data_IF_485730672393
#
_entry.id   IF_485730672393
#
_cell.length_a   1.000
_cell.length_b   1.000
_cell.length_c   1.000
_cell.angle_alpha   90.00
_cell.angle_beta   90.00
_cell.angle_gamma   90.00
#
_symmetry.space_group_name_H-M   'P 1'
#
loop_
_entity.id
_entity.type
_entity.pdbx_description
1 polymer ?
#
# COMPACT_ATOMS: atom_id res chain seq x y z
N UNK A 1 -0.15 -28.65 -52.91
CA UNK A 1 -0.58 -27.35 -52.43
C UNK A 1 -0.16 -27.14 -50.83
N UNK A 2 1.44 -27.00 -50.61
CA UNK A 2 1.91 -26.97 -49.44
C UNK A 2 1.75 -25.69 -48.77
N UNK A 3 0.75 -25.37 -47.80
CA UNK A 3 0.57 -24.37 -46.66
C UNK A 3 1.84 -24.11 -46.12
N UNK A 4 2.54 -22.83 -46.01
CA UNK A 4 3.88 -22.48 -45.50
C UNK A 4 2.70 -21.96 -44.23
N UNK A 5 3.45 -22.28 -42.64
CA UNK A 5 3.11 -21.46 -41.99
C UNK A 5 3.77 -20.14 -41.06
N UNK A 6 3.15 -19.42 -41.26
CA UNK A 6 3.79 -18.09 -40.97
C UNK A 6 3.93 -18.16 -39.61
N UNK A 7 5.11 -18.06 -39.01
CA UNK A 7 5.97 -18.32 -37.64
C UNK A 7 5.78 -16.73 -37.26
N UNK A 8 5.16 -16.64 -36.12
CA UNK A 8 4.88 -15.26 -35.03
C UNK A 8 5.96 -14.50 -35.44
N UNK A 9 5.87 -13.16 -36.02
CA UNK A 9 7.20 -12.12 -36.67
C UNK A 9 7.43 -11.66 -35.11
N UNK A 10 8.74 -11.91 -34.40
CA UNK A 10 9.49 -11.94 -33.13
C UNK A 10 9.17 -9.61 -33.62
N UNK A 11 8.47 -9.40 -32.46
CA UNK A 11 8.00 -8.05 -31.90
C UNK A 11 9.32 -7.50 -31.19
N UNK A 12 10.27 -7.14 -32.09
CA UNK A 12 11.22 -5.89 -31.68
C UNK A 12 11.70 -5.81 -30.53
N UNK A 13 12.18 -5.85 -29.93
CA UNK A 13 12.45 -5.11 -28.19
C UNK A 13 12.05 -3.45 -28.70
N UNK A 14 11.25 -2.83 -28.26
CA UNK A 14 10.79 -1.53 -27.97
C UNK A 14 12.28 -0.98 -27.23
N UNK A 15 12.72 0.48 -28.46
CA UNK A 15 13.96 0.89 -27.31
C UNK A 15 13.25 2.02 -25.98
N UNK A 16 14.18 2.28 -24.85
CA UNK A 16 14.05 2.37 -23.90
C UNK A 16 12.32 4.00 -24.19
N UNK A 17 12.04 3.81 -23.00
CA UNK A 17 11.09 4.49 -23.11
C UNK A 17 11.38 5.94 -21.58
N UNK A 18 11.34 7.39 -22.64
CA UNK A 18 12.07 7.96 -21.74
C UNK A 18 11.05 9.17 -21.24
N UNK A 19 10.64 9.06 -19.57
CA UNK A 19 9.71 10.05 -19.34
C UNK A 19 10.83 10.88 -18.12
N UNK A 20 10.05 12.13 -17.84
CA UNK A 20 10.11 12.85 -17.00
C UNK A 20 10.58 11.90 -14.99
N UNK A 21 9.24 11.78 -15.17
CA UNK A 21 9.18 10.92 -13.64
C UNK A 21 8.26 9.22 -14.22
N UNK A 22 8.50 8.47 -13.51
CA UNK A 22 7.38 7.29 -13.42
C UNK A 22 6.93 7.31 -11.79
N UNK A 23 5.73 7.13 -11.73
CA UNK A 23 5.08 6.72 -10.64
C UNK A 23 4.92 5.27 -10.44
N UNK A 24 4.85 4.44 -9.73
CA UNK A 24 5.30 3.11 -9.66
C UNK A 24 3.72 2.92 -8.54
N UNK A 25 2.62 2.36 -8.77
CA UNK A 25 1.27 2.21 -8.17
C UNK A 25 0.34 3.12 -8.57
N UNK A 26 -0.95 2.68 -8.78
CA UNK A 26 -1.76 3.01 -9.22
C UNK A 26 -2.83 3.07 -8.12
N UNK A 27 -2.71 3.11 -7.01
CA UNK A 27 -3.63 3.25 -5.78
C UNK A 27 -3.40 4.63 -5.40
N UNK A 28 -4.52 5.03 -4.50
CA UNK A 28 -4.42 6.45 -3.76
C UNK A 28 -3.24 7.54 -3.73
N UNK A 29 -1.91 6.44 -3.26
CA UNK A 29 -0.28 7.35 -3.48
C UNK A 29 0.09 8.05 -4.83
N UNK A 30 -0.37 7.03 -5.45
CA UNK A 30 0.37 7.22 -6.88
C UNK A 30 -0.68 8.28 -7.39
N UNK A 31 -2.13 8.01 -7.66
CA UNK A 31 -2.89 8.60 -8.41
C UNK A 31 -2.84 10.24 -7.48
N UNK A 32 -2.38 10.54 -6.86
CA UNK A 32 -2.43 11.86 -5.82
C UNK A 32 -1.33 12.21 -6.24
N UNK A 33 -0.31 11.75 -6.66
CA UNK A 33 0.90 12.10 -6.72
C UNK A 33 1.10 12.65 -8.07
N UNK A 34 0.32 12.23 -9.08
CA UNK A 34 -0.16 11.99 -10.60
C UNK A 34 -0.81 13.15 -10.91
N UNK A 35 -1.59 13.38 -9.92
CA UNK A 35 -2.75 14.57 -10.10
C UNK A 35 -2.05 16.05 -9.67
N UNK A 36 -0.99 16.01 -8.48
CA UNK A 36 0.34 17.05 -8.67
C UNK A 36 0.69 17.36 -9.49
N UNK A 37 1.80 16.43 -10.22
CA UNK A 37 2.31 16.18 -11.38
C UNK A 37 1.11 16.77 -12.40
N UNK A 38 0.22 16.69 -12.85
CA UNK A 38 -0.28 17.02 -14.04
C UNK A 38 -0.50 18.47 -14.00
N UNK A 39 -0.87 18.74 -12.88
CA UNK A 39 -1.40 20.18 -12.59
C UNK A 39 0.01 21.24 -12.51
N UNK A 40 0.81 20.85 -12.31
CA UNK A 40 2.12 21.44 -12.77
C UNK A 40 2.69 21.35 -13.70
N UNK A 41 1.69 20.41 -14.72
CA UNK A 41 2.24 20.70 -16.31
C UNK A 41 3.68 19.13 -15.85
N UNK A 42 4.08 18.76 -15.54
CA UNK A 42 5.23 17.63 -15.48
C UNK A 42 5.07 16.55 -16.18
N UNK A 43 5.58 15.70 -17.11
CA UNK A 43 5.57 14.27 -17.71
C UNK A 43 6.07 13.64 -16.73
N UNK A 44 4.79 12.73 -16.81
CA UNK A 44 4.86 11.37 -15.78
C UNK A 44 4.18 10.65 -16.60
N UNK A 45 4.42 9.15 -15.76
CA UNK A 45 3.35 8.02 -16.18
C UNK A 45 3.09 7.77 -14.97
N UNK A 46 2.23 6.65 -13.80
CA UNK A 46 1.50 5.83 -13.86
C UNK A 46 1.82 4.41 -13.93
N UNK A 47 2.72 3.60 -13.45
CA UNK A 47 2.48 2.03 -13.69
C UNK A 47 2.01 1.45 -12.44
N UNK A 48 0.77 0.73 -13.01
CA UNK A 48 -0.45 0.08 -12.15
C UNK A 48 0.00 -1.44 -12.41
N UNK A 49 0.16 -2.52 -11.74
CA UNK A 49 0.07 -4.08 -11.69
C UNK A 49 -0.91 -4.34 -11.82
N UNK A 50 -1.93 -4.08 -11.75
CA UNK A 50 -3.34 -4.89 -11.58
C UNK A 50 -4.49 -4.50 -13.05
N UNK A 51 -4.94 -4.62 -13.77
CA UNK A 51 -5.72 -4.77 -14.40
C UNK A 51 -6.56 -3.57 -14.78
N UNK A 52 -7.01 -2.99 -13.23
CA UNK A 52 -7.97 -2.22 -13.52
C UNK A 52 -7.57 -1.02 -12.36
N UNK A 53 -7.61 0.21 -12.16
CA UNK A 53 -7.07 1.63 -11.01
C UNK A 53 -8.01 0.82 -10.06
N UNK A 54 -8.00 0.65 -8.66
CA UNK A 54 -8.60 -0.10 -7.90
C UNK A 54 -8.81 -1.34 -7.57
N UNK A 55 -8.27 -2.29 -8.15
CA UNK A 55 -8.12 -3.41 -7.90
C UNK A 55 -7.50 -4.35 -6.46
N UNK A 56 -6.94 -3.46 -6.35
CA UNK A 56 -6.55 -3.78 -4.53
C UNK A 56 -7.45 -3.58 -3.49
N UNK A 57 -8.55 -2.53 -4.14
CA UNK A 57 -10.12 -2.45 -3.19
C UNK A 57 -11.26 -3.16 -3.90
N UNK A 58 -10.58 -4.05 -4.33
CA UNK A 58 -12.24 -4.57 -5.17
C UNK A 58 -11.76 -6.05 -4.53
N UNK A 59 -10.31 -6.51 -4.59
CA UNK A 59 -9.69 -8.10 -4.28
C UNK A 59 -10.14 -8.00 -2.81
N UNK A 60 -10.43 -7.05 -2.04
CA UNK A 60 -10.56 -6.94 -0.45
C UNK A 60 -11.72 -7.74 -0.32
N UNK A 61 -11.95 -8.25 0.80
CA UNK A 61 -13.34 -9.27 1.79
C UNK A 61 -14.14 -8.17 1.37
N UNK A 62 -15.46 -9.24 0.93
CA UNK A 62 -16.74 -8.51 0.81
C UNK A 62 -17.29 -7.80 1.39
N UNK A 63 -17.17 -8.00 2.90
CA UNK A 63 -17.49 -7.23 4.16
C UNK A 63 -16.71 -6.13 4.47
N UNK A 64 -16.10 -5.69 3.55
CA UNK A 64 -14.87 -4.50 3.88
C UNK A 64 -15.21 -3.29 3.75
N UNK A 65 -15.80 -2.33 5.33
CA UNK A 65 -15.83 -1.52 5.44
C UNK A 65 -14.52 -0.27 5.88
N UNK A 66 -14.28 0.99 5.14
CA UNK A 66 -13.22 1.55 5.68
C UNK A 66 -13.45 1.89 7.10
N UNK A 67 -12.06 2.23 7.66
CA UNK A 67 -11.77 2.88 8.78
C UNK A 67 -12.68 4.35 9.55
N UNK A 68 -12.79 5.15 7.86
CA UNK A 68 -12.76 6.57 8.19
C UNK A 68 -13.80 6.64 7.25
N UNK A 69 -14.88 7.94 7.78
CA UNK A 69 -15.75 8.16 6.98
C UNK A 69 -15.65 8.72 5.61
N UNK A 70 -16.33 8.99 4.60
CA UNK A 70 -16.28 9.33 3.16
C UNK A 70 -15.87 10.89 3.54
N UNK A 71 -16.29 12.05 4.46
CA UNK A 71 -15.98 13.06 4.49
C UNK A 71 -14.36 13.07 4.76
N UNK A 72 -14.01 12.18 5.38
CA UNK A 72 -11.82 12.08 5.24
C UNK A 72 -11.44 11.09 4.16
N UNK A 73 -11.88 10.61 3.41
CA UNK A 73 -11.53 9.74 2.54
C UNK A 73 -11.33 10.32 0.80
N UNK A 74 -11.58 11.62 1.15
CA UNK A 74 -11.09 12.38 -0.23
C UNK A 74 -10.03 12.50 -1.12
N UNK A 75 -9.47 12.43 -2.15
CA UNK A 75 -8.08 12.85 -2.96
C UNK A 75 -8.54 14.43 -3.17
N UNK A 76 -6.90 14.84 -3.61
CA UNK A 76 -7.16 16.67 -3.93
C UNK A 76 -7.74 16.18 -5.51
N UNK A 77 -8.65 17.46 -5.03
CA UNK A 77 -9.60 18.03 -6.33
C UNK A 77 -10.92 16.96 -6.22
N UNK A 78 -10.98 16.38 -5.60
CA UNK A 78 -12.28 15.44 -6.28
C UNK A 78 -13.03 14.92 -4.60
N UNK A 79 -14.03 15.38 -4.27
CA UNK A 79 -14.55 14.89 -2.94
C UNK A 79 -15.36 13.45 -3.30
N UNK A 80 -15.17 12.50 -1.85
CA UNK A 80 -15.52 11.14 -1.76
C UNK A 80 -17.09 11.14 -2.47
N UNK A 81 -17.57 10.60 -3.08
CA UNK A 81 -19.31 10.68 -3.80
C UNK A 81 -20.23 9.88 -2.50
N UNK A 82 -20.00 9.92 -1.27
CA UNK A 82 -21.04 9.61 -0.22
C UNK A 82 -21.49 10.20 0.58
N UNK A 83 -22.46 10.45 1.39
CA UNK A 83 -22.81 11.17 2.55
C UNK A 83 -20.95 11.15 3.68
N UNK A 84 -21.46 12.07 4.15
CA UNK A 84 -19.78 12.77 5.06
C UNK A 84 -19.86 11.67 6.26
N UNK A 85 -20.18 10.82 6.24
CA UNK A 85 -20.83 10.10 7.50
C UNK A 85 -20.63 8.22 7.32
N UNK A 86 -20.94 8.16 6.21
CA UNK A 86 -21.44 6.98 5.88
C UNK A 86 -19.66 6.34 5.38
N UNK A 87 -19.19 5.39 5.63
CA UNK A 87 -18.39 4.24 5.66
C UNK A 87 -18.20 3.83 4.05
N UNK A 88 -17.29 4.03 3.17
CA UNK A 88 -17.16 3.38 1.75
C UNK A 88 -16.67 2.13 2.09
N UNK A 89 -17.19 1.29 1.39
CA UNK A 89 -16.61 -0.44 1.17
C UNK A 89 -15.86 -0.05 -0.08
N UNK A 90 -15.03 -1.45 -0.14
CA UNK A 90 -14.00 -1.85 -1.08
C UNK A 90 -14.45 -1.47 -2.67
N UNK A 91 -15.12 -2.01 -2.94
CA UNK A 91 -15.55 -1.34 -4.25
C UNK A 91 -16.42 -0.12 -4.04
N UNK A 92 -16.58 0.42 -3.46
CA UNK A 92 -16.47 1.82 -3.92
C UNK A 92 -15.62 2.75 -3.54
N UNK A 93 -14.86 2.70 -3.03
CA UNK A 93 -13.49 3.11 -3.05
C UNK A 93 -12.41 2.58 -4.13
N UNK A 94 -12.49 1.58 -4.97
CA UNK A 94 -11.87 1.26 -6.00
C UNK A 94 -12.71 2.24 -6.94
N UNK A 95 -14.16 2.09 -7.34
CA UNK A 95 -14.53 2.90 -8.14
C UNK A 95 -14.44 4.45 -7.69
N UNK A 96 -14.31 4.80 -6.99
CA UNK A 96 -13.80 6.16 -6.56
C UNK A 96 -12.69 6.38 -7.24
N UNK A 97 -11.57 5.79 -6.61
CA UNK A 97 -10.42 5.74 -7.79
C UNK A 97 -10.03 5.65 -8.90
N UNK A 98 -10.94 4.99 -9.54
CA UNK A 98 -10.63 4.70 -11.22
C UNK A 98 -11.67 6.23 -11.70
N UNK A 99 -12.76 6.60 -11.30
CA UNK A 99 -13.33 7.76 -11.36
C UNK A 99 -12.69 9.11 -11.24
N UNK A 100 -11.63 9.08 -10.42
CA UNK A 100 -10.18 10.78 -9.89
C UNK A 100 -9.54 10.30 -11.24
N UNK A 101 -8.65 8.77 -11.40
CA UNK A 101 -7.71 9.02 -12.55
C UNK A 101 -9.03 9.45 -13.90
N UNK A 102 -9.48 8.96 -14.32
CA UNK A 102 -10.43 9.34 -15.27
C UNK A 102 -10.83 10.87 -15.37
N UNK A 103 -12.00 11.30 -14.13
CA UNK A 103 -11.82 13.00 -14.26
C UNK A 103 -10.63 13.65 -13.95
N UNK A 104 -9.58 13.31 -14.23
CA UNK A 104 -8.33 14.18 -14.36
C UNK A 104 -7.50 13.42 -15.71
N UNK A 105 -7.46 12.96 -16.25
CA UNK A 105 -7.05 12.12 -17.53
C UNK A 105 -5.82 12.17 -16.91
N UNK A 106 -5.71 11.13 -15.76
CA UNK A 106 -4.05 10.74 -15.18
C UNK A 106 -3.51 9.54 -16.47
N UNK A 107 -1.95 9.45 -16.50
CA UNK A 107 -1.63 8.69 -17.67
C UNK A 107 -1.14 7.35 -16.95
N UNK A 108 -2.16 6.30 -16.40
CA UNK A 108 -2.37 5.17 -15.54
C UNK A 108 -1.91 3.71 -16.81
N UNK A 109 -1.30 3.68 -16.70
CA UNK A 109 -0.94 2.29 -17.35
C UNK A 109 -1.09 0.88 -17.07
N UNK A 110 -1.98 0.33 -16.67
CA UNK A 110 -2.65 -0.55 -15.99
C UNK A 110 -1.83 -2.14 -16.50
N UNK A 111 -1.96 -3.52 -16.00
CA UNK A 111 -1.22 -4.47 -16.01
C UNK A 111 0.21 -4.01 -16.45
N UNK A 112 1.17 -2.97 -15.63
CA UNK A 112 2.05 -3.22 -15.81
C UNK A 112 2.83 -3.72 -14.27
N UNK A 113 2.88 -4.45 -14.22
CA UNK A 113 3.70 -5.18 -12.67
C UNK A 113 5.30 -4.77 -12.87
N UNK A 114 5.87 -3.78 -12.46
CA UNK A 114 7.40 -3.36 -12.12
C UNK A 114 8.29 -4.87 -11.29
N UNK A 115 9.43 -4.85 -12.52
CA UNK A 115 10.32 -6.28 -11.91
C UNK A 115 11.72 -5.19 -11.14
N UNK A 116 12.24 -4.26 -11.18
CA UNK A 116 13.04 -3.57 -10.77
C UNK A 116 13.37 -2.00 -11.02
N UNK A 117 13.57 -1.41 -10.08
CA UNK A 117 14.37 -0.18 -10.08
C UNK A 117 16.27 -0.07 -10.10
N UNK A 118 16.78 -0.02 -11.35
CA UNK A 118 18.07 0.34 -10.72
C UNK A 118 18.20 1.77 -11.12
N UNK A 119 19.68 1.95 -11.32
CA UNK A 119 20.28 3.62 -11.69
C UNK A 119 21.42 3.19 -12.28
N UNK A 120 21.42 3.95 -13.82
CA UNK A 120 22.35 2.99 -14.83
C UNK A 120 22.52 4.91 -15.64
N UNK A 121 23.66 5.34 -15.87
CA UNK A 121 24.20 6.62 -16.66
C UNK A 121 23.38 7.87 -15.72
N UNK A 122 23.29 8.17 -14.62
CA UNK A 122 22.64 9.01 -13.94
C UNK A 122 21.01 8.82 -14.19
N UNK A 123 20.61 7.94 -14.85
CA UNK A 123 19.29 7.94 -14.81
C UNK A 123 18.27 6.86 -14.28
N UNK A 124 17.14 6.83 -13.70
CA UNK A 124 16.52 5.38 -13.26
C UNK A 124 16.20 4.85 -14.64
N UNK A 125 16.29 3.56 -14.02
CA UNK A 125 15.56 2.33 -15.04
C UNK A 125 14.66 1.69 -14.66
N UNK A 126 13.89 1.71 -14.83
CA UNK A 126 12.55 0.78 -14.59
C UNK A 126 12.08 -0.55 -15.15
N UNK A 127 12.21 -1.55 -15.29
CA UNK A 127 12.15 -2.79 -15.59
C UNK A 127 10.61 -3.64 -15.53
N UNK A 128 9.24 -3.80 -16.51
CA UNK A 128 8.51 -4.69 -16.71
C UNK A 128 8.12 -5.52 -17.42
N UNK A 129 8.67 -7.16 -17.63
CA UNK A 129 9.05 -7.65 -18.71
C UNK A 129 9.71 -7.48 -19.45
N UNK A 130 9.51 -6.86 -20.71
CA UNK A 130 10.36 -6.75 -21.79
C UNK A 130 10.19 -5.21 -22.05
N UNK A 131 9.57 -4.57 -21.08
CA UNK A 131 9.59 -3.31 -21.05
C UNK A 131 10.74 -2.49 -20.64
N UNK A 132 11.30 -0.94 -20.79
CA UNK A 132 11.59 -0.51 -20.30
C UNK A 132 11.94 0.74 -19.89
N UNK A 133 11.61 1.67 -18.75
CA UNK A 133 11.33 3.22 -19.10
C UNK A 133 12.91 4.01 -18.14
N UNK A 134 13.02 4.61 -18.94
CA UNK A 134 14.49 5.48 -18.74
C UNK A 134 13.94 7.07 -17.79
N UNK A 135 14.13 7.49 -16.72
CA UNK A 135 13.43 8.34 -16.07
C UNK A 135 14.28 9.18 -15.42
N UNK A 136 14.18 10.88 -15.18
CA UNK A 136 15.22 11.55 -14.08
C UNK A 136 14.64 11.14 -12.51
N UNK A 137 13.15 10.97 -12.39
CA UNK A 137 12.51 10.91 -11.14
C UNK A 137 11.82 9.91 -11.42
N UNK A 138 11.77 9.07 -9.95
CA UNK A 138 10.85 7.54 -10.02
C UNK A 138 10.19 8.16 -8.30
N UNK A 139 8.96 8.10 -8.23
CA UNK A 139 7.88 7.73 -6.98
C UNK A 139 7.58 6.68 -6.89
N UNK A 140 8.17 5.68 -5.55
CA UNK A 140 7.47 4.46 -5.09
C UNK A 140 6.28 4.93 -4.22
N UNK A 141 4.93 4.33 -4.82
CA UNK A 141 3.76 4.70 -4.06
C UNK A 141 3.06 3.15 -4.29
N UNK A 142 3.75 2.03 -4.02
CA UNK A 142 3.48 0.42 -4.44
C UNK A 142 2.51 0.04 -3.19
N UNK A 143 2.30 0.67 -1.76
CA UNK A 143 1.69 0.65 -0.90
C UNK A 143 2.62 -0.41 0.18
N UNK A 144 2.04 -0.58 1.34
CA UNK A 144 2.84 -1.77 2.41
C UNK A 144 2.34 -3.01 2.22
N UNK A 145 1.34 -3.31 1.41
CA UNK A 145 0.10 -4.51 1.30
C UNK A 145 0.15 -5.55 0.47
N UNK A 146 1.27 -5.86 -0.22
CA UNK A 146 2.07 -6.24 -1.24
C UNK A 146 2.49 -8.34 -1.19
N UNK A 147 3.12 -8.50 0.29
CA UNK A 147 3.62 -9.78 0.65
C UNK A 147 3.38 -9.46 1.79
N UNK A 148 2.26 -10.79 1.18
CA UNK A 148 1.34 -11.89 2.53
C UNK A 148 2.37 -12.61 3.50
N UNK A 149 2.59 -12.24 4.98
CA UNK A 149 3.38 -12.94 5.66
C UNK A 149 2.85 -14.17 6.40
N UNK A 150 3.13 -15.57 5.71
CA UNK A 150 2.38 -16.37 6.28
C UNK A 150 3.69 -17.41 7.06
N UNK A 151 3.73 -17.49 8.57
CA UNK A 151 4.27 -18.33 9.16
C UNK A 151 4.98 -19.70 8.92
N UNK A 152 6.47 -19.84 8.58
CA UNK A 152 6.83 -20.93 8.03
C UNK A 152 6.85 -22.11 8.44
N UNK A 153 6.07 -22.45 9.87
CA UNK A 153 5.54 -23.29 9.99
C UNK A 153 4.04 -23.73 9.48
N UNK A 154 3.42 -23.27 8.80
CA UNK A 154 2.14 -23.44 8.18
C UNK A 154 2.28 -24.62 7.30
N UNK A 155 3.19 -24.91 6.52
CA UNK A 155 3.54 -25.64 5.51
C UNK A 155 3.67 -27.59 6.59
N UNK A 156 3.72 -27.31 7.59
CA UNK A 156 3.46 -27.98 8.43
C UNK A 156 2.26 -28.75 9.20
N UNK A 157 1.37 -28.15 8.70
CA UNK A 157 -0.14 -28.58 8.56
C UNK A 157 -0.77 -29.31 8.44
N UNK A 158 -1.62 -30.16 8.64
CA UNK A 158 -2.45 -31.38 7.88
C UNK A 158 -2.81 -30.70 6.72
N UNK A 159 -2.67 -30.99 5.71
CA UNK A 159 -2.79 -30.88 4.35
C UNK A 159 -4.37 -30.65 4.10
N UNK A 160 -4.97 -31.22 4.65
CA UNK A 160 -6.64 -30.88 4.56
C UNK A 160 -7.42 -29.47 5.84
N UNK A 161 -6.98 -29.51 6.16
CA UNK A 161 -6.79 -28.24 6.86
C UNK A 161 -6.59 -27.39 6.10
N UNK A 162 -7.85 -26.55 5.57
CA UNK A 162 -7.93 -25.08 4.35
C UNK A 162 -6.67 -24.14 5.38
N UNK A 163 -5.77 -23.91 4.45
CA UNK A 163 -5.20 -22.51 4.89
C UNK A 163 -5.79 -21.35 3.65
N UNK A 164 -5.57 -20.39 3.95
CA UNK A 164 -5.56 -18.91 3.10
C UNK A 164 -5.04 -17.57 3.96
N UNK A 165 -3.87 -16.79 3.55
CA UNK A 165 -4.13 -15.33 3.50
C UNK A 165 -5.12 -14.49 3.78
N UNK A 166 -5.50 -13.64 4.83
CA UNK A 166 -6.38 -12.36 4.86
C UNK A 166 -6.16 -11.54 3.72
N UNK A 167 -5.22 -12.04 2.63
CA UNK A 167 -5.35 -11.10 1.48
C UNK A 167 -6.79 -12.07 0.34
N UNK A 168 -6.30 -13.21 0.51
CA UNK A 168 -6.76 -13.80 -0.44
C UNK A 168 -8.45 -14.04 -0.30
N UNK A 169 -8.99 -14.05 1.22
CA UNK A 169 -9.93 -14.38 1.99
C UNK A 169 -11.27 -13.05 0.83
N UNK A 170 -12.00 -13.60 0.95
CA UNK A 170 -13.45 -12.95 -0.11
C UNK A 170 -14.56 -12.75 0.99
N UNK A 171 -15.23 -14.18 1.16
CA UNK A 171 -16.18 -14.01 1.92
C UNK A 171 -16.11 -15.77 2.63
N UNK A 172 -16.96 -16.21 3.19
CA UNK A 172 -17.47 -17.58 4.16
C UNK A 172 -17.70 -18.47 2.95
N UNK A 173 -17.94 -18.50 1.74
CA UNK A 173 -18.37 -19.49 1.00
C UNK A 173 -16.69 -20.13 0.78
N UNK A 174 -15.88 -19.84 0.91
CA UNK A 174 -14.39 -20.09 0.56
C UNK A 174 -13.75 -21.17 1.62
N UNK A 175 -14.64 -21.02 2.46
CA UNK A 175 -14.29 -21.95 3.53
C UNK A 175 -14.65 -23.54 3.80
N UNK A 176 -14.68 -24.25 4.01
CA UNK A 176 -14.84 -25.76 4.24
C UNK A 176 -15.66 -25.59 5.72
N UNK A 177 -16.23 -26.97 5.63
CA UNK A 177 -17.47 -26.62 7.05
C UNK A 177 -16.36 -27.13 8.23
N UNK A 178 -16.85 -26.75 9.08
CA UNK A 178 -16.13 -26.87 10.04
C UNK A 178 -15.20 -25.29 11.27
N UNK A 179 -14.84 -25.83 12.67
CA UNK A 179 -14.06 -24.69 12.65
C UNK A 179 -12.87 -23.81 11.96
N UNK A 180 -13.00 -23.12 12.33
CA UNK A 180 -12.03 -21.55 12.08
C UNK A 180 -10.61 -21.42 13.18
N UNK A 181 -9.95 -21.16 12.79
CA UNK A 181 -8.79 -20.41 12.94
C UNK A 181 -8.19 -19.15 12.62
N UNK A 182 -8.20 -18.13 13.40
CA UNK A 182 -8.06 -16.54 12.86
C UNK A 182 -6.86 -16.18 13.73
N UNK A 183 -6.03 -16.34 12.80
CA UNK A 183 -4.10 -15.57 13.24
C UNK A 183 -4.16 -14.75 13.46
N UNK A 184 -3.91 -13.66 14.16
CA UNK A 184 -3.81 -12.43 14.12
C UNK A 184 -4.68 -11.69 15.01
N UNK A 185 -4.53 -10.28 15.98
CA UNK A 185 -5.87 -9.91 16.34
C UNK A 185 -5.48 -8.21 16.26
N UNK A 186 -5.00 -7.14 14.85
CA UNK A 186 -4.84 -6.42 14.45
C UNK A 186 -6.58 -6.27 13.84
N UNK A 187 -6.39 -5.49 12.93
CA UNK A 187 -7.70 -5.10 11.85
C UNK A 187 -8.75 -6.46 11.35
N UNK A 188 -7.60 -7.13 10.49
CA UNK A 188 -8.34 -8.03 9.59
C UNK A 188 -8.93 -9.25 10.32
N UNK A 189 -8.35 -9.66 11.65
CA UNK A 189 -8.88 -11.05 12.05
C UNK A 189 -9.83 -10.57 12.69
N UNK A 190 -10.39 -9.38 13.70
CA UNK A 190 -11.71 -9.25 14.39
C UNK A 190 -12.77 -8.68 13.53
N UNK A 191 -12.46 -8.56 12.34
CA UNK A 191 -13.78 -8.26 11.16
C UNK A 191 -14.07 -9.57 10.38
N UNK A 192 -13.08 -10.74 10.42
CA UNK A 192 -13.45 -11.65 9.99
C UNK A 192 -13.66 -12.90 11.15
N UNK A 193 -13.65 -12.32 12.15
CA UNK A 193 -14.47 -13.24 13.33
C UNK A 193 -15.45 -13.31 13.39
N UNK A 194 -15.95 -11.56 13.60
CA UNK A 194 -17.13 -11.17 13.47
C UNK A 194 -18.25 -11.53 12.58
N UNK A 195 -17.31 -11.79 11.29
CA UNK A 195 -17.99 -12.38 9.88
C UNK A 195 -18.49 -13.74 10.18
N UNK A 196 -17.50 -14.01 10.34
CA UNK A 196 -17.63 -15.68 10.50
C UNK A 196 -18.71 -16.46 12.04
N UNK A 197 -18.67 -15.64 12.37
CA UNK A 197 -19.10 -16.26 13.98
C UNK A 197 -20.76 -16.82 13.20
N UNK A 198 -21.81 -16.20 12.62
CA UNK A 198 -22.96 -17.18 12.37
C UNK A 198 -22.88 -18.10 11.49
N UNK A 199 -21.60 -18.60 10.98
CA UNK A 199 -21.56 -19.89 10.11
C UNK A 199 -20.75 -20.76 10.36
N UNK A 200 -19.30 -20.81 11.97
CA UNK A 200 -18.88 -21.38 11.64
C UNK A 200 -17.95 -21.36 13.24
N UNK A 201 -17.63 -22.23 13.95
CA UNK A 201 -17.19 -21.93 15.35
C UNK A 201 -15.67 -21.37 14.96
N UNK A 202 -15.60 -19.68 15.58
CA UNK A 202 -14.26 -19.34 15.56
C UNK A 202 -13.12 -19.02 16.55
N UNK A 203 -12.15 -19.73 16.14
CA UNK A 203 -11.20 -19.19 17.37
C UNK A 203 -10.43 -18.44 16.69
N UNK A 204 -10.01 -16.97 17.47
CA UNK A 204 -9.42 -15.78 17.41
C UNK A 204 -8.52 -15.49 18.15
N UNK A 205 -7.20 -16.16 17.81
CA UNK A 205 -5.38 -16.31 18.38
C UNK A 205 -4.84 -14.95 18.25
N UNK A 206 -4.15 -14.37 19.20
CA UNK A 206 -3.16 -13.40 19.00
C UNK A 206 -3.64 -12.31 20.11
N UNK A 207 -2.54 -11.51 20.43
CA UNK A 207 -2.82 -10.17 21.34
C UNK A 207 -3.33 -9.18 20.64
N UNK A 208 -4.45 -8.45 21.25
CA UNK A 208 -5.16 -7.28 20.78
C UNK A 208 -4.13 -6.39 21.43
N UNK A 209 -3.98 -5.25 20.73
CA UNK A 209 -2.41 -4.26 21.19
C UNK A 209 -3.41 -2.87 21.72
N UNK A 210 -4.85 -3.03 21.94
CA UNK A 210 -5.45 -1.51 22.10
C UNK A 210 -6.85 -1.66 21.69
N UNK A 211 -7.83 -0.81 21.99
CA UNK A 211 -8.81 -0.29 21.31
C UNK A 211 -9.52 1.22 21.69
N UNK A 212 -9.97 1.70 20.30
CA UNK A 212 -10.08 3.13 20.38
C UNK A 212 -11.08 3.32 21.33
N UNK A 213 -11.27 4.56 22.26
CA UNK A 213 -12.20 4.49 23.22
C UNK A 213 -13.54 4.71 23.15
N UNK A 214 -14.18 4.91 21.79
CA UNK A 214 -15.54 5.40 21.30
C UNK A 214 -15.61 4.20 19.92
N UNK A 215 -16.79 4.27 19.45
CA UNK A 215 -17.26 3.90 18.39
C UNK A 215 -17.37 4.47 17.10
N UNK A 216 -16.44 4.04 15.83
CA UNK A 216 -16.36 4.88 15.31
C UNK A 216 -18.28 5.27 14.44
N UNK A 217 -18.65 4.37 14.32
CA UNK A 217 -20.05 4.13 14.21
C UNK A 217 -21.17 5.29 14.55
N UNK A 218 -20.60 6.02 15.53
CA UNK A 218 -21.70 6.57 16.88
C UNK A 218 -21.74 8.07 16.34
N UNK A 219 -22.70 8.89 16.79
CA UNK A 219 -23.09 10.45 16.88
C UNK A 219 -21.53 10.68 17.66
N UNK A 220 -21.64 10.13 18.95
CA UNK A 220 -20.03 10.79 19.79
C UNK A 220 -19.04 11.11 18.43
N UNK A 221 -18.55 10.32 17.79
CA UNK A 221 -17.76 9.82 16.80
C UNK A 221 -17.70 11.07 15.79
N UNK A 222 -18.87 11.91 15.46
CA UNK A 222 -19.02 13.06 14.69
C UNK A 222 -18.26 14.17 15.57
N UNK A 223 -18.09 14.22 17.03
CA UNK A 223 -17.66 15.26 17.66
C UNK A 223 -15.73 15.18 18.00
N UNK A 224 -15.59 13.52 17.75
CA UNK A 224 -14.49 13.25 18.37
C UNK A 224 -13.24 13.01 17.09
N UNK A 225 -14.41 12.61 16.14
CA UNK A 225 -13.38 11.98 14.69
C UNK A 225 -12.52 13.69 13.58
N UNK A 226 -13.07 14.83 13.98
CA UNK A 226 -12.33 16.04 13.50
C UNK A 226 -11.29 16.35 14.54
N UNK A 227 -11.40 16.04 15.98
CA UNK A 227 -10.17 16.89 16.74
C UNK A 227 -9.39 15.36 16.27
N UNK A 228 -9.41 14.12 16.32
CA UNK A 228 -8.52 13.43 16.05
C UNK A 228 -7.84 13.62 14.84
N UNK A 229 -8.39 14.01 13.95
CA UNK A 229 -8.19 14.42 12.45
C UNK A 229 -7.16 15.43 12.72
N UNK A 230 -7.29 16.17 13.34
CA UNK A 230 -6.68 17.92 13.27
C UNK A 230 -4.97 16.82 14.03
N UNK A 231 -5.23 16.06 15.35
CA UNK A 231 -4.11 15.60 16.19
C UNK A 231 -3.09 14.94 14.98
N UNK A 232 -3.75 13.53 14.04
CA UNK A 232 -3.36 13.02 13.30
C UNK A 232 -2.48 13.91 12.17
N UNK A 233 -3.28 15.16 11.70
CA UNK A 233 -2.61 15.73 10.55
C UNK A 233 -0.81 17.40 11.19
N UNK A 234 -1.36 17.43 12.35
CA UNK A 234 -0.76 18.41 13.24
C UNK A 234 0.03 18.23 14.28
N UNK A 235 -0.21 17.22 14.97
CA UNK A 235 0.42 16.44 16.12
C UNK A 235 1.30 15.42 16.02
N UNK A 236 0.79 14.09 15.16
CA UNK A 236 1.66 13.52 15.56
C UNK A 236 2.35 13.12 14.39
N UNK A 237 3.48 14.11 13.76
CA UNK A 237 4.14 14.35 12.73
C UNK A 237 5.46 13.66 13.32
N UNK A 238 6.32 13.80 12.11
CA UNK A 238 7.94 13.78 12.55
C UNK A 238 8.54 14.98 13.02
N UNK A 239 7.80 15.99 13.20
CA UNK A 239 8.28 17.11 13.64
C UNK A 239 8.04 17.21 15.18
N UNK A 240 7.36 16.67 15.70
CA UNK A 240 6.78 16.62 17.00
C UNK A 240 7.08 15.22 18.11
N UNK A 241 7.94 15.74 18.87
CA UNK A 241 8.38 14.31 20.25
C UNK A 241 7.28 13.26 20.38
N UNK A 242 6.40 13.56 20.32
CA UNK A 242 4.62 12.73 20.55
C UNK A 242 5.04 11.96 19.14
N UNK A 243 4.70 12.87 18.02
CA UNK A 243 4.35 12.05 16.52
C UNK A 243 5.83 10.48 16.60
N UNK A 244 7.44 11.30 16.65
CA UNK A 244 8.73 10.23 16.51
C UNK A 244 8.39 9.18 17.48
N UNK A 245 7.74 9.21 18.64
CA UNK A 245 7.68 8.51 19.62
C UNK A 245 6.39 7.35 19.19
N UNK A 246 4.87 7.64 18.29
CA UNK A 246 4.05 6.98 17.93
C UNK A 246 4.88 6.44 16.52
N UNK A 247 5.58 6.93 16.19
CA UNK A 247 5.62 6.24 14.37
C UNK A 247 6.30 5.29 14.48
N UNK A 248 7.14 5.21 15.66
CA UNK A 248 8.40 4.02 16.17
C UNK A 248 7.19 2.92 16.27
N UNK A 249 6.20 2.32 17.05
CA UNK A 249 4.99 1.70 16.84
C UNK A 249 4.52 1.38 15.83
N UNK A 250 3.75 2.65 15.19
CA UNK A 250 2.99 2.32 13.76
C UNK A 250 3.75 1.58 12.71
N UNK A 251 5.10 1.96 12.83
CA UNK A 251 5.79 1.13 11.83
C UNK A 251 6.29 -0.63 12.26
N UNK A 252 6.22 -0.77 12.95
CA UNK A 252 6.48 -1.70 13.75
C UNK A 252 5.12 -3.17 13.41
N UNK A 253 4.09 -2.26 12.83
CA UNK A 253 2.92 -3.60 12.48
C UNK A 253 1.93 -3.15 14.02
N UNK A 254 0.91 -3.64 13.38
CA UNK A 254 -0.15 -3.35 14.33
C UNK A 254 -0.96 -3.01 14.52
N UNK A 255 -2.49 -2.73 15.05
CA UNK A 255 -3.15 -1.60 15.50
C UNK A 255 -3.89 -1.91 16.27
N UNK A 256 -4.29 -1.00 17.28
CA UNK A 256 -5.80 -1.07 18.18
C UNK A 256 -7.10 -1.70 16.95
N UNK A 257 -7.74 -2.19 18.03
CA UNK A 257 -9.23 -2.09 17.33
C UNK A 257 -10.24 -1.21 17.01
N UNK A 258 -10.52 -0.82 15.86
CA UNK A 258 -10.96 0.52 15.50
C UNK A 258 -12.61 0.02 15.02
N UNK A 259 -13.22 -0.72 14.14
CA UNK A 259 -14.76 -1.01 13.73
C UNK A 259 -14.91 -2.09 15.10
N UNK A 260 -14.22 -2.70 15.05
CA UNK A 260 -14.78 -4.30 15.52
C UNK A 260 -14.19 -3.78 17.70
N UNK A 261 -14.80 -4.04 18.73
CA UNK A 261 -14.59 -4.37 19.57
C UNK A 261 -14.61 -5.82 20.38
N UNK A 262 -13.93 -5.41 21.63
CA UNK A 262 -13.98 -6.33 22.42
C UNK A 262 -15.00 -6.99 22.39
N UNK A 263 -16.33 -6.73 22.83
CA UNK A 263 -17.33 -6.79 23.12
C UNK A 263 -18.02 -6.93 22.06
N UNK A 264 -18.01 -6.75 20.93
CA UNK A 264 -18.34 -7.39 19.25
C UNK A 264 -17.86 -8.64 19.29
N UNK A 265 -16.75 -9.34 19.90
CA UNK A 265 -15.76 -10.41 19.71
C UNK A 265 -16.77 -11.26 20.59
N UNK A 266 -16.81 -10.82 21.76
CA UNK A 266 -17.91 -11.89 23.05
C UNK A 266 -18.59 -12.14 22.74
N UNK A 267 -19.63 -11.28 21.83
CA UNK A 267 -21.03 -11.38 21.71
C UNK A 267 -21.45 -11.70 20.53
N UNK A 268 -20.02 -11.94 19.62
CA UNK A 268 -20.32 -13.42 18.47
C UNK A 268 -20.05 -14.38 19.02
N UNK A 269 -19.88 -14.49 20.15
CA UNK A 269 -19.32 -15.89 20.64
C UNK A 269 -18.23 -16.28 20.12
N UNK A 270 -17.41 -16.24 19.49
CA UNK A 270 -15.36 -15.89 19.32
C UNK A 270 -14.99 -16.36 20.28
N UNK A 271 -14.06 -17.34 20.32
CA UNK A 271 -13.43 -17.82 21.52
C UNK A 271 -11.74 -17.10 21.35
N UNK A 272 -12.15 -16.21 21.63
CA UNK A 272 -10.48 -15.73 21.95
C UNK A 272 -9.57 -15.84 23.09
N UNK A 273 -8.48 -15.84 22.25
CA UNK A 273 -7.25 -16.07 23.09
C UNK A 273 -6.37 -14.68 22.79
N UNK A 274 -5.71 -14.53 23.90
CA UNK A 274 -4.37 -13.41 23.75
C UNK A 274 -2.97 -14.54 23.17
N UNK A 275 -3.15 -15.70 23.27
CA UNK A 275 -1.82 -16.89 22.91
C UNK A 275 -1.54 -16.40 21.42
N UNK A 276 -0.73 -16.67 21.04
CA UNK A 276 -0.24 -16.61 19.57
C UNK A 276 -0.41 -18.17 19.22
N UNK A 277 -0.14 -18.37 18.01
CA UNK A 277 -0.20 -19.50 16.80
C UNK A 277 1.34 -19.79 16.94
N UNK A 278 1.80 -20.76 17.54
CA UNK A 278 3.64 -20.88 17.25
C UNK A 278 3.80 -21.94 16.74
N UNK A 279 3.11 -23.01 16.35
CA UNK A 279 4.14 -24.20 15.69
C UNK A 279 2.87 -24.36 15.47
N UNK A 280 2.95 -26.42 15.10
CA UNK A 280 2.14 -27.63 14.72
C UNK A 280 2.59 -28.87 15.38
N UNK A 281 1.71 -29.46 16.13
CA UNK A 281 1.80 -30.70 16.25
C UNK A 281 1.05 -31.45 16.57
N UNK A 282 1.57 -32.98 15.77
CA UNK A 282 0.34 -33.99 14.88
C UNK A 282 -0.86 -33.51 13.70
N UNK A 283 0.24 -32.15 13.02
CA UNK A 283 -0.68 -31.67 11.73
C UNK A 283 -1.44 -30.66 12.48
N UNK A 284 -1.99 -30.28 13.49
CA UNK A 284 -2.46 -28.89 14.09
C UNK A 284 -2.04 -27.53 14.74
N UNK A 285 -2.45 -26.59 14.73
CA UNK A 285 -1.96 -25.40 14.90
C UNK A 285 -1.80 -25.42 16.66
N UNK A 286 -0.81 -24.83 17.31
CA UNK A 286 -0.50 -25.16 18.61
C UNK A 286 -0.09 -23.62 19.30
N UNK A 287 -0.92 -23.28 20.44
CA UNK A 287 -0.98 -21.97 20.92
C UNK A 287 0.28 -21.96 21.66
N UNK A 288 0.95 -20.80 22.22
CA UNK A 288 1.60 -20.66 23.02
C UNK A 288 1.61 -20.85 24.58
N UNK A 289 0.30 -21.44 24.66
CA UNK A 289 0.18 -21.90 26.28
C UNK A 289 0.19 -23.63 26.04
N UNK A 290 0.52 -24.25 24.90
CA UNK A 290 0.50 -25.79 24.70
C UNK A 290 -0.69 -26.08 23.82
N UNK A 291 -2.00 -25.80 23.76
CA UNK A 291 -3.00 -25.85 23.44
C UNK A 291 -2.89 -26.50 21.97
N UNK A 292 -3.58 -27.52 21.47
CA UNK A 292 -3.54 -28.03 20.30
C UNK A 292 -4.67 -27.87 19.83
N UNK A 293 -5.39 -27.05 18.80
CA UNK A 293 -6.49 -26.82 17.92
C UNK A 293 -7.21 -27.88 16.72
N UNK A 294 -8.08 -27.95 17.15
CA UNK A 294 -8.80 -29.19 15.90
C UNK A 294 -9.72 -27.84 15.36
N UNK A 295 -9.11 -28.09 13.79
CA UNK A 295 -9.76 -27.12 12.93
C UNK A 295 -9.65 -27.80 11.62
N UNK A 296 -10.75 -27.13 10.50
CA UNK A 296 -10.68 -27.63 9.78
C UNK A 296 -9.96 -26.54 8.88
N UNK A 297 -9.56 -25.10 9.23
CA UNK A 297 -9.78 -23.47 8.28
C UNK A 297 -8.50 -22.76 8.99
N UNK A 298 -7.47 -22.37 8.22
CA UNK A 298 -6.83 -21.44 9.42
C UNK A 298 -7.06 -20.34 8.56
N UNK A 299 -7.16 -19.20 8.57
CA UNK A 299 -7.04 -17.38 8.36
C UNK A 299 -5.72 -16.62 8.96
N UNK A 300 -4.54 -16.57 8.12
CA UNK A 300 -3.47 -16.02 8.37
C UNK A 300 -3.65 -14.33 8.31
N UNK A 301 -4.07 -14.13 9.61
CA UNK A 301 -4.33 -12.11 9.43
C UNK A 301 -2.90 -11.76 9.86
N UNK A 302 -1.84 -12.07 9.23
CA UNK A 302 -0.44 -11.95 9.76
C UNK A 302 -0.07 -10.76 9.30
N UNK A 303 -0.81 -10.34 8.59
CA UNK A 303 -0.51 -8.79 7.88
C UNK A 303 0.91 -9.26 6.61
N UNK A 304 1.82 -7.99 6.22
CA UNK A 304 2.30 -8.00 5.40
C UNK A 304 3.69 -7.40 5.56
N UNK A 305 4.63 -8.46 4.76
CA UNK A 305 6.40 -7.75 5.11
C UNK A 305 6.60 -6.95 3.55
N UNK A 306 7.86 -6.63 4.15
CA UNK A 306 8.16 -5.42 3.30
C UNK A 306 8.94 -5.80 2.42
N UNK A 307 8.14 -5.90 1.20
CA UNK A 307 9.26 -6.32 0.05
C UNK A 307 9.58 -5.32 -0.87
N UNK A 308 10.94 -4.76 -0.85
CA UNK A 308 11.92 -3.99 -1.45
C UNK A 308 13.02 -4.10 -2.25
N UNK A 309 13.43 -5.73 -2.57
CA UNK A 309 14.58 -6.16 -3.01
C UNK A 309 14.50 -5.97 -4.57
N UNK A 310 13.00 -5.27 -5.07
CA UNK A 310 13.09 -5.05 -6.52
C UNK A 310 13.61 -3.51 -6.57
N UNK A 311 14.11 -3.11 -5.35
CA UNK A 311 14.56 -1.74 -5.85
C UNK A 311 15.87 -1.66 -5.39
N UNK A 312 16.46 -1.86 -6.60
CA UNK A 312 18.13 -1.92 -6.53
C UNK A 312 19.17 -0.83 -6.59
N UNK A 313 18.24 0.31 -5.72
CA UNK A 313 19.16 1.79 -5.30
C UNK A 313 19.20 1.57 -4.08
N UNK A 314 20.12 1.78 -3.45
CA UNK A 314 20.13 1.61 -1.52
C UNK A 314 19.05 2.82 -1.23
N UNK A 315 18.28 2.93 -0.67
CA UNK A 315 17.32 3.14 0.07
C UNK A 315 17.33 3.66 1.79
N UNK A 316 18.17 2.41 2.59
CA UNK A 316 18.39 2.62 4.09
C UNK A 316 18.37 1.11 4.54
N UNK A 317 18.78 1.19 5.44
CA UNK A 317 18.87 -0.16 6.41
C UNK A 317 17.06 -0.92 6.96
N UNK A 318 17.29 -2.10 6.77
CA UNK A 318 15.61 -2.71 7.82
C UNK A 318 14.72 -2.78 6.12
N UNK A 319 14.96 -2.53 5.42
CA UNK A 319 14.45 -2.64 4.13
C UNK A 319 13.29 -1.16 4.12
N UNK A 320 13.56 0.00 4.77
CA UNK A 320 12.73 0.87 5.11
C UNK A 320 13.86 2.40 4.59
N UNK A 321 12.87 3.26 4.12
CA UNK A 321 13.72 4.35 3.45
C UNK A 321 14.15 4.91 4.42
N UNK A 322 15.51 5.64 4.49
CA UNK A 322 16.08 6.75 4.89
C UNK A 322 15.80 7.86 3.93
N UNK A 323 14.48 8.65 4.44
CA UNK A 323 13.60 9.47 3.78
C UNK A 323 13.69 10.40 4.64
N UNK A 324 13.28 11.85 4.30
CA UNK A 324 12.98 12.67 4.57
C UNK A 324 11.19 13.18 3.94
N UNK A 325 9.97 13.23 4.39
CA UNK A 325 8.74 13.23 3.70
C UNK A 325 8.88 12.96 2.11
N UNK A 326 9.48 12.19 2.08
CA UNK A 326 9.23 10.66 1.10
C UNK A 326 10.71 11.04 0.05
N UNK A 327 11.35 12.17 0.65
CA UNK A 327 12.86 12.43 -0.07
C UNK A 327 13.66 11.49 0.32
N UNK A 328 14.46 10.81 -0.68
CA UNK A 328 15.58 10.01 -0.20
C UNK A 328 16.85 10.88 -0.43
N UNK A 329 17.83 11.41 0.10
CA UNK A 329 18.59 11.99 0.19
C UNK A 329 19.72 11.66 -0.34
N UNK A 330 20.09 10.11 -0.26
CA UNK A 330 21.03 9.46 -0.82
C UNK A 330 21.06 9.24 -2.10
N UNK A 331 19.75 9.01 -3.18
CA UNK A 331 19.33 8.52 -4.18
C UNK A 331 18.50 9.83 -4.93
N UNK A 332 19.21 10.94 -5.24
CA UNK A 332 18.36 12.42 -5.52
C UNK A 332 17.72 11.64 -6.78
N UNK A 333 16.46 11.99 -6.85
CA UNK A 333 15.28 11.50 -7.86
C UNK A 333 14.20 10.45 -7.53
N UNK A 334 14.60 9.63 -6.22
CA UNK A 334 13.90 8.36 -5.99
C UNK A 334 12.96 9.11 -4.69
N UNK A 335 11.73 8.85 -4.56
CA UNK A 335 10.64 8.96 -3.51
C UNK A 335 9.93 8.08 -3.24
N UNK A 336 9.37 8.44 -2.12
CA UNK A 336 8.22 7.25 -1.55
C UNK A 336 6.81 8.14 -1.31
N UNK A 337 6.02 7.64 -1.53
CA UNK A 337 4.37 8.43 -0.84
C UNK A 337 3.57 7.29 -0.69
N UNK A 338 3.02 7.56 1.16
CA UNK A 338 1.96 6.22 0.77
C UNK A 338 2.49 5.71 2.15
N UNK A 339 3.51 5.94 2.31
CA UNK A 339 4.27 4.74 3.51
C UNK A 339 3.90 5.40 4.86
N UNK A 340 3.83 4.40 5.75
CA UNK A 340 2.84 5.13 7.74
C UNK A 340 4.30 5.96 7.52
N UNK A 341 3.80 7.02 8.00
CA UNK A 341 4.75 8.34 8.94
C UNK A 341 5.94 8.76 7.99
N UNK A 342 5.68 9.19 6.66
CA UNK A 342 6.60 9.62 6.20
C UNK A 342 6.96 11.47 6.61
N UNK A 343 5.59 11.36 6.89
CA UNK A 343 6.00 12.92 7.70
C UNK A 343 4.99 13.34 9.16
N UNK A 344 3.59 11.78 9.06
CA UNK A 344 2.49 12.32 9.86
C UNK A 344 2.26 11.05 10.22
N UNK A 345 1.28 10.72 10.91
CA UNK A 345 0.42 9.81 11.11
C UNK A 345 -0.56 9.77 10.01
N UNK A 346 -0.71 10.98 8.63
CA UNK A 346 -1.54 11.12 7.93
C UNK A 346 -1.37 10.67 6.90
N UNK A 347 0.27 10.35 6.22
CA UNK A 347 0.75 9.93 5.08
C UNK A 347 0.34 8.69 4.68
N UNK A 348 -0.21 7.93 5.73
CA UNK A 348 -0.53 6.72 5.32
C UNK A 348 -2.65 6.17 4.87
N UNK A 349 -3.01 7.82 5.11
CA UNK A 349 -4.41 7.38 5.03
C UNK A 349 -4.83 8.46 3.95
N UNK A 350 -5.87 7.45 3.24
CA UNK A 350 -6.40 8.58 1.87
C UNK A 350 -6.36 9.35 2.11
N UNK A 351 -7.68 10.62 2.89
CA UNK A 351 -7.70 11.81 2.63
C UNK A 351 -6.40 12.40 3.03
N UNK A 352 -4.90 12.23 3.48
CA UNK A 352 -3.74 12.33 3.98
C UNK A 352 -3.05 12.53 2.79
N UNK A 353 -2.75 11.46 2.28
CA UNK A 353 -1.67 10.80 1.54
C UNK A 353 -1.33 12.34 0.34
N UNK A 354 -2.38 12.95 -0.23
CA UNK A 354 -2.18 14.22 -0.84
C UNK A 354 -1.38 15.09 -0.58
N UNK A 355 -1.20 15.61 0.97
CA UNK A 355 -0.44 16.56 1.45
C UNK A 355 1.67 15.90 1.20
N UNK A 356 1.49 14.82 1.34
CA UNK A 356 2.91 14.02 1.27
C UNK A 356 2.95 14.19 -0.37
N UNK A 357 2.37 13.71 -1.50
CA UNK A 357 2.05 13.64 -2.62
C UNK A 357 2.43 14.95 -3.25
N UNK A 358 1.78 16.36 -2.84
CA UNK A 358 1.87 17.45 -3.29
C UNK A 358 3.41 17.98 -2.50
N UNK A 359 3.50 17.50 -1.83
CA UNK A 359 5.26 17.72 -1.00
C UNK A 359 6.40 17.71 -2.31
N UNK A 360 6.38 16.24 -2.39
CA UNK A 360 7.07 15.48 -4.04
C UNK A 360 7.44 15.94 -5.08
N UNK A 361 5.54 16.13 -5.31
CA UNK A 361 5.17 16.54 -6.61
C UNK A 361 6.57 17.99 -6.92
N UNK A 362 6.11 19.21 -5.93
CA UNK A 362 6.79 20.66 -5.86
C UNK A 362 8.17 20.24 -5.52
N UNK A 363 9.19 19.24 -5.04
CA UNK A 363 10.36 18.71 -5.25
C UNK A 363 10.82 18.74 -6.06
N UNK A 364 10.33 17.69 -6.42
CA UNK A 364 10.35 17.18 -8.78
C UNK A 364 10.49 18.44 -9.05
N UNK A 365 9.58 19.24 -9.50
CA UNK A 365 9.45 20.22 -10.40
C UNK A 365 11.08 21.37 -9.89
N UNK A 366 11.45 21.19 -8.45
CA UNK A 366 12.24 22.50 -8.50
C UNK A 366 13.41 21.82 -9.02
N UNK A 367 13.46 20.47 -8.60
CA UNK A 367 15.21 19.49 -8.99
C UNK A 367 15.08 19.48 -10.63
N UNK A 368 14.32 19.68 -11.09
CA UNK A 368 13.98 19.90 -12.65
C UNK A 368 14.83 21.24 -13.13
N UNK A 369 13.46 22.29 -12.39
CA UNK A 369 13.74 23.37 -13.34
C UNK A 369 15.53 23.74 -13.01
N UNK A 370 15.94 23.55 -11.69
CA UNK A 370 17.07 23.61 -11.48
C UNK A 370 18.61 22.90 -12.20
N UNK A 371 18.39 21.75 -12.62
CA UNK A 371 19.26 21.00 -13.54
C UNK A 371 18.60 22.07 -15.07
N UNK A 372 17.63 22.13 -15.44
CA UNK A 372 17.57 22.65 -16.89
C UNK A 372 18.49 24.27 -16.95
N UNK A 373 18.44 25.03 -15.84
CA UNK A 373 18.93 26.13 -15.59
C UNK A 373 20.39 25.93 -15.44
N UNK A 374 21.40 25.01 -15.22
CA UNK A 374 22.62 24.46 -14.89
C UNK A 374 22.88 23.64 -16.30
N UNK A 375 22.50 23.60 -17.34
CA UNK A 375 22.43 23.12 -18.25
C UNK A 375 22.72 24.09 -19.29
N UNK A 376 21.80 24.98 -19.38
CA UNK A 376 22.09 25.95 -20.15
C UNK A 376 22.78 27.12 -19.74
N UNK A 377 23.56 26.79 -18.72
CA UNK A 377 24.15 28.25 -18.00
C UNK A 377 25.74 27.39 -18.49
N UNK A 378 25.77 26.41 -19.08
CA UNK A 378 27.16 25.74 -19.60
C UNK A 378 28.24 26.56 -20.06
N UNK A 379 28.96 26.89 -20.15
CA UNK A 379 29.79 27.82 -21.50
C UNK A 379 30.03 26.72 -22.71
N UNK A 380 29.61 27.33 -23.69
CA UNK A 380 29.69 26.80 -24.77
C UNK A 380 31.72 27.22 -25.16
N UNK A 381 31.90 25.83 -24.99
CA UNK A 381 33.43 25.93 -24.93
C UNK A 381 33.81 26.23 -26.52
N UNK A 382 34.86 27.75 -26.51
CA UNK A 382 34.78 28.12 -27.60
C UNK A 382 35.98 27.55 -28.34
N UNK A 383 35.52 27.06 -29.43
CA UNK A 383 36.37 26.34 -30.56
C UNK A 383 38.06 27.41 -30.69
N UNK A 384 38.97 26.49 -30.04
CA UNK A 384 40.16 27.37 -30.62
C UNK A 384 40.68 27.11 -32.09
N UNK A 385 40.33 28.51 -32.84
CA UNK A 385 40.36 27.82 -34.24
C UNK A 385 42.28 28.33 -34.59
N UNK A 386 43.12 26.90 -35.08
CA UNK A 386 44.21 27.11 -35.08
C UNK A 386 44.57 28.02 -36.30
N UNK A 387 44.98 28.87 -36.37
CA UNK A 387 45.61 29.19 -38.00
C UNK A 387 47.16 28.78 -38.17
N UNK A 388 47.38 28.10 -38.65
CA UNK A 388 48.52 28.00 -39.27
C UNK A 388 49.51 28.95 -39.89
N UNK A 389 50.81 29.33 -39.62
CA UNK A 389 51.65 29.65 -40.32
C UNK A 389 52.85 28.63 -39.99
#
# INVERSE_FOLDING_TARGET
MTQTESTPADRGFAGPEHVETVVIGGGQAGLATSYHLARQGRAHVVLEGSERVGDVWRQRFDSLRLFSPAGYDALPGMPFPLPRWEFPTGPEMADYLEAYATTFALPVRTGVSVDSVSREGGHYVVTSGHRRFEAENVVIASGTWQSPVVPEFADRLDPRIRQMHSAEYRNPSQLQPGPVLLVGCSHSGPDLAVELAPTHRVHLSGPIQGEIPFRIDSRTAHLVLPILWFVANHVLTMRTPLGRKVAGHVRSGGGPLIRVKRSDIEAAGVDYTPERTVGVQDGKPVLGDGRVLDVANVVWCTGFGKDTDWIQVPIGEDRWPTQTRGVVADAPGLYFVGLPFLQGFYSMLIGGVGRDAGFVARHIARRTSGASAATAAAPIAAGSGGTAR
#
